data_IF_779631600623
#
_entry.id   IF_779631600623
#
_cell.length_a   1.000
_cell.length_b   1.000
_cell.length_c   1.000
_cell.angle_alpha   90.00
_cell.angle_beta   90.00
_cell.angle_gamma   90.00
#
_symmetry.space_group_name_H-M   'P 1'
#
loop_
_entity.id
_entity.type
_entity.pdbx_description
1 polymer ?
#
# COMPACT_ATOMS: atom_id res chain seq x y z
N UNK A 1 54.41 -28.73 105.00
CA UNK A 1 53.10 -29.44 105.90
C UNK A 1 52.20 -29.49 104.09
N UNK A 2 52.03 -31.00 103.86
CA UNK A 2 50.95 -31.22 103.08
C UNK A 2 50.05 -30.41 102.27
N UNK A 3 49.87 -30.60 101.02
CA UNK A 3 49.34 -32.10 100.50
C UNK A 3 49.30 -31.89 98.96
N UNK A 4 49.69 -32.85 98.04
CA UNK A 4 49.70 -32.90 96.38
C UNK A 4 48.18 -33.85 96.81
N UNK A 5 47.33 -33.31 95.69
CA UNK A 5 46.78 -34.56 94.50
C UNK A 5 45.60 -33.76 93.36
N UNK A 6 45.41 -34.67 92.50
CA UNK A 6 44.70 -34.43 91.61
C UNK A 6 44.35 -33.50 90.90
N UNK A 7 44.99 -33.67 89.55
CA UNK A 7 44.74 -32.87 87.94
C UNK A 7 45.09 -33.82 87.06
N UNK A 8 44.28 -34.85 86.57
CA UNK A 8 45.19 -35.73 85.65
C UNK A 8 43.58 -36.70 85.07
N UNK A 9 42.46 -36.43 84.94
CA UNK A 9 41.28 -37.32 84.87
C UNK A 9 40.29 -36.71 83.78
N UNK A 10 40.73 -35.09 83.07
CA UNK A 10 39.37 -34.14 82.63
C UNK A 10 39.73 -34.07 81.48
N UNK A 11 41.07 -34.67 80.46
CA UNK A 11 41.60 -34.39 79.43
C UNK A 11 41.28 -35.59 77.94
N UNK A 12 40.49 -36.66 78.66
CA UNK A 12 40.46 -37.39 77.47
C UNK A 12 39.07 -37.23 76.98
N UNK A 13 38.11 -36.77 77.54
CA UNK A 13 36.58 -36.55 76.27
C UNK A 13 35.96 -35.44 75.42
N UNK A 14 37.63 -34.78 75.67
CA UNK A 14 37.39 -33.29 74.53
C UNK A 14 37.92 -33.63 73.50
N UNK A 15 38.88 -34.89 73.26
CA UNK A 15 39.39 -34.97 72.04
C UNK A 15 38.35 -35.85 71.22
N UNK A 16 37.51 -36.47 71.87
CA UNK A 16 36.48 -37.46 70.60
C UNK A 16 35.37 -36.49 70.17
N UNK A 17 35.13 -34.86 70.48
CA UNK A 17 34.09 -34.15 70.41
C UNK A 17 34.32 -33.48 68.71
N UNK A 18 35.55 -33.48 68.59
CA UNK A 18 36.09 -32.79 67.51
C UNK A 18 36.30 -33.54 66.12
N UNK A 19 36.06 -34.68 66.07
CA UNK A 19 35.62 -35.75 65.07
C UNK A 19 34.64 -36.02 64.31
N UNK A 20 33.59 -35.37 64.88
CA UNK A 20 32.33 -35.84 64.23
C UNK A 20 31.36 -34.64 62.74
N UNK A 21 32.82 -34.02 62.42
CA UNK A 21 31.79 -32.43 61.60
C UNK A 21 32.34 -32.62 60.42
N UNK A 22 32.63 -33.55 60.35
CA UNK A 22 32.99 -34.30 58.26
C UNK A 22 31.52 -34.61 58.02
N UNK A 23 30.39 -33.70 57.87
CA UNK A 23 29.84 -34.37 57.00
C UNK A 23 30.45 -33.65 55.65
N UNK A 24 29.99 -34.71 54.31
CA UNK A 24 30.22 -34.35 53.16
C UNK A 24 29.06 -32.83 52.45
N UNK A 25 29.59 -31.84 51.90
CA UNK A 25 28.49 -31.27 51.62
C UNK A 25 27.77 -31.68 51.07
N UNK A 26 26.24 -31.49 51.17
CA UNK A 26 24.98 -31.84 50.86
C UNK A 26 25.24 -31.23 48.89
N UNK A 27 25.23 -32.12 48.08
CA UNK A 27 25.21 -31.67 46.44
C UNK A 27 24.62 -30.97 46.43
N UNK A 28 24.65 -29.54 45.91
CA UNK A 28 23.64 -28.01 45.76
C UNK A 28 22.73 -28.99 44.85
N UNK A 29 21.61 -28.19 45.34
CA UNK A 29 20.46 -28.67 44.43
C UNK A 29 20.40 -28.17 42.68
N UNK A 30 20.42 -28.71 41.79
CA UNK A 30 20.35 -28.36 40.42
C UNK A 30 19.11 -27.51 40.63
N UNK A 31 19.82 -26.58 39.51
CA UNK A 31 18.72 -25.14 39.04
C UNK A 31 18.22 -25.87 38.09
N UNK A 32 16.78 -25.46 37.78
CA UNK A 32 16.08 -25.82 36.26
C UNK A 32 16.11 -24.48 35.91
N UNK A 33 16.18 -24.45 34.62
CA UNK A 33 16.63 -23.59 33.66
C UNK A 33 15.07 -24.20 32.82
N UNK A 34 14.34 -22.79 32.29
CA UNK A 34 13.88 -23.05 30.83
C UNK A 34 14.97 -23.06 29.66
N UNK A 35 14.66 -23.68 28.39
CA UNK A 35 15.21 -23.78 27.62
C UNK A 35 14.49 -23.65 25.95
N UNK A 36 15.35 -23.18 24.93
CA UNK A 36 14.69 -22.91 23.44
C UNK A 36 15.79 -23.60 22.87
N UNK A 37 15.17 -24.78 22.00
CA UNK A 37 16.09 -25.37 20.91
C UNK A 37 16.20 -24.10 19.89
N UNK A 38 18.04 -23.89 19.30
CA UNK A 38 18.14 -23.07 18.35
C UNK A 38 17.86 -24.00 17.00
N UNK A 39 16.80 -23.07 16.24
CA UNK A 39 16.86 -23.35 14.93
C UNK A 39 16.80 -22.74 13.85
N UNK A 40 17.46 -23.19 12.62
CA UNK A 40 17.77 -21.67 11.58
C UNK A 40 16.30 -22.31 10.62
N UNK A 41 15.70 -21.37 10.73
CA UNK A 41 14.87 -20.86 9.69
C UNK A 41 15.41 -19.47 8.97
N UNK A 42 15.11 -20.04 7.66
CA UNK A 42 15.00 -18.78 6.76
C UNK A 42 14.18 -18.21 6.91
N UNK A 43 15.15 -16.41 7.56
CA UNK A 43 13.86 -15.45 8.09
C UNK A 43 13.30 -14.48 6.87
N UNK A 44 12.10 -15.18 6.99
CA UNK A 44 11.34 -13.87 5.58
C UNK A 44 10.77 -12.87 6.79
N UNK A 45 11.89 -11.72 5.84
CA UNK A 45 11.52 -10.55 6.81
C UNK A 45 10.29 -9.89 5.87
N UNK A 46 8.91 -9.96 6.95
CA UNK A 46 7.53 -9.40 6.37
C UNK A 46 7.50 -7.91 6.97
N UNK A 47 7.49 -7.20 6.27
CA UNK A 47 7.04 -5.70 6.39
C UNK A 47 5.15 -5.57 6.43
N UNK A 48 4.55 -4.80 6.36
CA UNK A 48 3.39 -4.26 6.44
C UNK A 48 3.12 -2.76 6.15
N UNK A 49 2.78 -2.50 5.03
CA UNK A 49 1.34 -1.48 4.31
C UNK A 49 0.26 -1.15 4.19
N UNK A 50 -0.17 -0.66 4.72
CA UNK A 50 -1.56 0.05 4.60
C UNK A 50 -1.78 0.87 3.31
N UNK A 51 -3.08 0.79 2.89
CA UNK A 51 -3.59 1.44 1.35
C UNK A 51 -4.95 1.17 1.19
N UNK A 52 -5.13 1.40 0.12
CA UNK A 52 -6.82 1.46 -0.44
C UNK A 52 -6.63 0.74 -1.95
N UNK A 53 -7.88 0.76 -2.15
CA UNK A 53 -8.20 -0.17 -3.60
C UNK A 53 -8.61 1.06 -4.24
N UNK A 54 -7.82 1.04 -5.19
CA UNK A 54 -8.45 2.34 -5.86
C UNK A 54 -8.45 1.89 -7.92
N UNK A 55 -9.22 2.65 -8.21
CA UNK A 55 -9.34 2.53 -9.59
C UNK A 55 -8.43 2.52 -10.84
N UNK A 56 -7.72 1.81 -11.75
CA UNK A 56 -6.88 2.28 -11.98
C UNK A 56 -6.85 3.22 -13.18
N UNK A 57 -8.00 3.40 -13.50
CA UNK A 57 -8.54 4.68 -14.60
C UNK A 57 -9.74 5.11 -14.19
N UNK A 58 -9.35 6.62 -13.84
CA UNK A 58 -10.67 7.67 -13.35
C UNK A 58 -10.82 9.03 -14.17
N UNK A 59 -11.54 9.03 -14.12
CA UNK A 59 -12.11 10.40 -15.19
C UNK A 59 -12.57 11.49 -14.82
N UNK A 60 -12.54 12.84 -14.00
CA UNK A 60 -13.18 13.73 -14.27
C UNK A 60 -13.71 14.25 -15.18
N UNK A 61 -15.22 14.29 -15.25
CA UNK A 61 -15.96 15.02 -15.93
C UNK A 61 -16.47 16.56 -15.64
N UNK A 62 -16.44 17.10 -16.25
CA UNK A 62 -16.54 18.52 -16.35
C UNK A 62 -17.68 19.06 -17.66
N UNK A 63 -18.23 19.95 -17.58
CA UNK A 63 -18.89 20.54 -18.70
C UNK A 63 -18.22 21.71 -20.00
N UNK A 64 -18.12 21.81 -21.31
CA UNK A 64 -17.38 22.58 -22.23
C UNK A 64 -18.17 23.73 -22.39
N UNK A 65 -19.19 23.97 -21.96
CA UNK A 65 -19.83 25.42 -21.51
C UNK A 65 -20.77 25.39 -20.41
N UNK A 66 -20.30 26.63 -20.14
CA UNK A 66 -21.12 27.20 -18.22
C UNK A 66 -22.16 27.24 -18.44
N UNK A 67 -23.07 27.42 -16.88
CA UNK A 67 -24.88 27.27 -16.91
C UNK A 67 -25.01 27.42 -15.90
N UNK A 68 -26.57 26.71 -15.28
CA UNK A 68 -27.57 26.35 -14.18
C UNK A 68 -27.54 24.69 -14.61
N UNK A 69 -27.06 24.52 -13.61
CA UNK A 69 -28.01 22.52 -13.77
C UNK A 69 -29.47 22.26 -13.48
N UNK A 70 -30.23 21.87 -14.66
CA UNK A 70 -31.28 21.95 -14.29
C UNK A 70 -31.35 20.36 -13.86
N UNK A 71 -30.83 19.75 -14.11
CA UNK A 71 -31.02 18.12 -14.17
C UNK A 71 -29.75 17.64 -13.75
N UNK A 72 -29.72 16.45 -12.70
CA UNK A 72 -29.12 15.87 -12.08
C UNK A 72 -29.81 14.00 -12.48
N UNK A 73 -29.10 13.31 -13.50
CA UNK A 73 -29.57 11.91 -14.06
C UNK A 73 -28.55 10.62 -13.46
N UNK A 74 -27.60 11.31 -12.46
CA UNK A 74 -26.55 10.05 -11.82
C UNK A 74 -26.44 10.35 -10.76
N UNK A 75 -26.14 9.21 -9.49
CA UNK A 75 -26.29 8.89 -8.59
C UNK A 75 -24.46 8.36 -7.81
N UNK A 76 -24.02 8.93 -6.73
CA UNK A 76 -22.36 7.92 -6.52
C UNK A 76 -22.79 6.23 -6.46
N UNK A 77 -22.24 5.86 -6.88
CA UNK A 77 -22.25 4.08 -6.87
C UNK A 77 -23.19 3.82 -8.18
N UNK A 78 -23.25 4.50 -8.90
CA UNK A 78 -24.28 4.21 -10.16
C UNK A 78 -23.66 3.77 -11.28
N UNK A 79 -23.78 2.82 -11.94
CA UNK A 79 -23.50 2.07 -13.19
C UNK A 79 -23.58 2.87 -14.74
N UNK A 80 -23.29 3.37 -15.03
CA UNK A 80 -22.95 4.29 -16.66
C UNK A 80 -22.56 3.26 -17.39
N UNK A 81 -22.97 3.56 -18.77
CA UNK A 81 -22.49 3.08 -19.81
C UNK A 81 -22.29 4.37 -20.75
N UNK A 82 -20.96 4.36 -22.21
CA UNK A 82 -20.54 5.88 -22.34
C UNK A 82 -21.75 5.87 -23.14
N UNK A 83 -22.01 7.57 -23.18
CA UNK A 83 -23.04 8.17 -23.85
C UNK A 83 -24.06 8.24 -22.74
N UNK A 84 -23.81 8.03 -21.65
CA UNK A 84 -25.39 8.12 -20.89
C UNK A 84 -25.43 9.55 -20.50
N UNK A 85 -26.64 10.01 -20.22
CA UNK A 85 -26.68 11.96 -19.71
C UNK A 85 -26.34 11.42 -18.28
N UNK A 86 -25.53 12.49 -17.84
CA UNK A 86 -25.29 12.48 -16.51
C UNK A 86 -25.93 13.90 -16.14
N UNK A 87 -26.11 15.14 -16.62
CA UNK A 87 -26.45 16.36 -15.94
C UNK A 87 -27.00 17.23 -17.12
N UNK A 88 -27.37 18.05 -17.04
CA UNK A 88 -28.49 19.35 -18.20
C UNK A 88 -27.84 20.39 -17.55
N UNK A 89 -27.74 21.31 -18.51
CA UNK A 89 -27.51 22.62 -18.29
C UNK A 89 -29.21 23.00 -18.98
N UNK A 90 -29.04 24.33 -17.99
CA UNK A 90 -30.18 25.63 -19.02
C UNK A 90 -30.17 25.55 -20.11
N UNK A 91 -30.14 25.59 -20.93
CA UNK A 91 -29.68 25.48 -23.03
C UNK A 91 -30.71 26.46 -23.22
N UNK A 92 -31.11 27.22 -22.69
CA UNK A 92 -32.14 28.02 -23.70
C UNK A 92 -31.44 29.30 -24.19
N UNK A 93 -30.25 29.82 -23.72
CA UNK A 93 -29.53 30.28 -24.22
C UNK A 93 -29.25 30.35 -25.77
N UNK A 94 -28.35 28.79 -25.22
CA UNK A 94 -27.98 28.28 -26.34
C UNK A 94 -28.56 27.70 -27.64
N UNK A 95 -29.73 27.34 -27.40
CA UNK A 95 -30.90 27.47 -27.94
C UNK A 95 -31.14 28.82 -28.82
N UNK A 96 -31.32 30.31 -28.55
CA UNK A 96 -32.03 30.97 -28.66
C UNK A 96 -30.28 31.73 -29.63
N UNK A 97 -28.66 31.15 -29.51
CA UNK A 97 -27.93 31.47 -29.94
C UNK A 97 -28.00 30.87 -31.03
N UNK A 98 -28.16 29.56 -31.51
CA UNK A 98 -28.55 28.40 -32.34
C UNK A 98 -29.10 28.72 -33.37
N UNK A 99 -30.46 29.15 -32.85
CA UNK A 99 -31.82 30.24 -34.29
C UNK A 99 -31.26 31.76 -34.62
N UNK A 100 -30.40 32.08 -33.72
CA UNK A 100 -29.71 33.46 -34.40
C UNK A 100 -28.88 33.39 -35.09
N UNK A 101 -28.14 32.38 -34.87
CA UNK A 101 -26.86 31.67 -35.74
C UNK A 101 -27.87 31.31 -37.39
N UNK A 102 -28.66 30.34 -37.15
CA UNK A 102 -29.42 29.64 -38.51
C UNK A 102 -29.95 30.99 -39.37
N UNK A 103 -30.80 31.63 -38.78
CA UNK A 103 -31.23 33.00 -39.48
C UNK A 103 -30.21 33.83 -40.07
N UNK A 104 -29.05 34.50 -39.36
CA UNK A 104 -28.37 34.44 -40.19
C UNK A 104 -27.91 34.06 -41.45
N UNK A 105 -27.37 32.76 -41.36
CA UNK A 105 -26.76 31.78 -42.45
C UNK A 105 -27.78 31.93 -43.45
N UNK A 106 -29.59 31.77 -43.23
CA UNK A 106 -30.48 32.08 -44.38
C UNK A 106 -30.24 33.51 -45.09
N UNK A 107 -29.81 34.10 -44.42
CA UNK A 107 -29.78 35.98 -45.15
C UNK A 107 -28.72 35.98 -45.60
N UNK A 108 -27.78 35.00 -45.46
CA UNK A 108 -26.29 35.40 -45.89
C UNK A 108 -26.49 34.42 -47.10
N UNK A 109 -26.94 33.18 -47.04
CA UNK A 109 -27.40 32.42 -48.30
C UNK A 109 -28.22 32.69 -49.81
N UNK A 110 -28.98 33.63 -48.88
CA UNK A 110 -30.12 34.75 -50.25
C UNK A 110 -28.93 35.70 -50.79
N UNK A 111 -28.65 36.18 -50.20
CA UNK A 111 -27.43 37.56 -50.68
C UNK A 111 -26.34 36.40 -51.68
N UNK A 112 -25.95 35.35 -51.88
CA UNK A 112 -25.26 34.68 -52.46
C UNK A 112 -25.35 34.85 -53.32
N UNK A 113 -26.69 33.66 -53.55
CA UNK A 113 -27.38 33.28 -54.22
C UNK A 113 -28.08 34.69 -55.32
N UNK A 114 -28.83 35.53 -54.72
CA UNK A 114 -28.80 36.43 -55.62
C UNK A 114 -27.30 37.15 -56.25
N UNK A 115 -25.98 36.95 -55.79
CA UNK A 115 -25.16 37.66 -55.99
C UNK A 115 -24.57 36.58 -57.21
N UNK A 116 -24.64 35.37 -57.10
CA UNK A 116 -24.51 34.30 -58.22
C UNK A 116 -25.45 34.87 -59.51
N UNK A 117 -26.44 34.75 -58.99
CA UNK A 117 -27.73 35.30 -60.34
C UNK A 117 -27.48 35.79 -61.23
N UNK A 118 -26.87 36.92 -60.49
CA UNK A 118 -26.13 38.46 -61.39
C UNK A 118 -25.01 38.35 -62.08
N UNK A 119 -23.82 37.45 -61.67
CA UNK A 119 -22.62 37.19 -62.04
C UNK A 119 -23.00 36.42 -63.44
N UNK A 120 -23.77 35.37 -63.15
CA UNK A 120 -24.12 34.34 -64.78
C UNK A 120 -24.75 35.44 -65.56
N UNK A 121 -26.13 36.18 -65.51
CA UNK A 121 -26.63 37.22 -65.78
C UNK A 121 -25.61 38.17 -66.93
N UNK A 122 -24.77 38.63 -66.18
CA UNK A 122 -23.59 39.15 -66.67
C UNK A 122 -22.80 38.98 -67.69
N UNK A 123 -21.92 37.71 -67.11
CA UNK A 123 -21.30 36.74 -67.76
C UNK A 123 -21.92 36.37 -69.32
N UNK A 124 -23.59 35.95 -69.24
CA UNK A 124 -23.91 35.69 -70.56
C UNK A 124 -24.33 37.26 -71.61
N UNK A 125 -24.35 38.07 -71.16
CA UNK A 125 -24.47 39.17 -71.59
C UNK A 125 -22.81 40.26 -72.32
N UNK A 126 -21.69 39.67 -71.54
CA UNK A 126 -20.44 40.07 -71.79
C UNK A 126 -20.09 39.38 -73.52
N UNK A 127 -20.90 37.94 -73.29
CA UNK A 127 -20.79 37.40 -74.80
C UNK A 127 -21.09 38.18 -76.13
N UNK A 128 -21.97 39.31 -75.65
CA UNK A 128 -22.98 39.70 -76.57
C UNK A 128 -22.23 41.54 -76.48
N UNK A 129 -21.18 41.67 -75.88
CA UNK A 129 -20.34 43.18 -75.93
C UNK A 129 -21.18 43.93 -75.01
N UNK A 130 -22.93 43.64 -74.63
CA UNK A 130 -23.34 44.47 -73.85
C UNK A 130 -22.81 44.66 -72.54
N UNK A 131 -21.76 44.44 -72.11
CA UNK A 131 -21.61 44.39 -70.32
C UNK A 131 -19.89 44.99 -70.21
N UNK A 132 -19.59 45.79 -69.60
CA UNK A 132 -18.23 46.17 -69.59
C UNK A 132 -17.11 45.14 -68.88
N UNK A 133 -15.58 44.72 -69.14
CA UNK A 133 -14.81 43.92 -68.32
C UNK A 133 -15.12 44.15 -66.87
N UNK A 134 -15.41 45.48 -66.25
CA UNK A 134 -15.16 45.91 -65.31
C UNK A 134 -15.98 45.96 -64.14
N UNK A 135 -17.18 45.64 -65.16
CA UNK A 135 -18.74 45.15 -64.32
C UNK A 135 -18.90 43.61 -64.34
N UNK A 136 -18.33 43.11 -64.94
CA UNK A 136 -18.21 41.37 -64.95
C UNK A 136 -17.36 41.02 -63.86
N UNK A 137 -16.13 41.60 -63.71
CA UNK A 137 -14.93 41.38 -62.99
C UNK A 137 -15.61 41.63 -61.31
N UNK A 138 -16.41 42.68 -60.82
CA UNK A 138 -16.92 43.34 -59.81
C UNK A 138 -18.32 42.42 -59.57
N UNK A 139 -19.31 41.88 -60.33
CA UNK A 139 -20.13 40.76 -60.38
C UNK A 139 -19.67 39.53 -59.78
N UNK A 140 -17.96 38.96 -60.21
CA UNK A 140 -17.44 38.11 -60.14
C UNK A 140 -17.32 38.12 -58.39
N UNK A 141 -16.54 39.03 -58.12
CA UNK A 141 -15.77 39.72 -56.51
C UNK A 141 -17.13 39.45 -56.10
N UNK A 142 -18.22 40.12 -56.24
CA UNK A 142 -19.39 40.23 -55.28
C UNK A 142 -19.82 38.83 -54.77
N UNK A 143 -20.06 37.76 -55.98
CA UNK A 143 -20.32 36.55 -55.63
C UNK A 143 -19.56 35.81 -55.03
N UNK A 144 -18.22 35.90 -54.97
CA UNK A 144 -17.23 35.29 -54.23
C UNK A 144 -17.75 35.44 -53.14
N UNK A 145 -17.04 37.18 -52.83
CA UNK A 145 -17.29 37.48 -51.59
C UNK A 145 -18.56 37.07 -50.76
N UNK A 146 -19.56 37.04 -51.31
CA UNK A 146 -21.00 36.55 -50.88
C UNK A 146 -21.27 35.34 -50.30
N UNK A 147 -20.44 34.88 -50.95
CA UNK A 147 -20.60 33.22 -50.88
C UNK A 147 -19.37 32.84 -50.11
N UNK A 148 -18.56 33.39 -49.51
CA UNK A 148 -17.23 33.48 -48.34
C UNK A 148 -18.05 33.43 -47.00
N UNK A 149 -18.88 34.56 -47.42
CA UNK A 149 -19.86 35.27 -45.81
C UNK A 149 -20.37 34.42 -45.88
N UNK A 150 -21.53 33.62 -46.81
CA UNK A 150 -22.72 32.81 -46.37
C UNK A 150 -21.50 31.13 -45.61
N UNK A 151 -20.68 31.04 -46.22
CA UNK A 151 -19.74 29.83 -45.74
C UNK A 151 -19.08 30.26 -44.20
N UNK A 152 -18.55 31.15 -43.95
CA UNK A 152 -18.70 31.95 -42.91
C UNK A 152 -19.70 31.55 -41.38
N UNK A 153 -20.58 31.83 -41.90
CA UNK A 153 -21.68 32.26 -41.02
C UNK A 153 -22.47 30.58 -41.18
N UNK A 154 -22.15 30.00 -41.89
CA UNK A 154 -22.25 28.41 -42.07
C UNK A 154 -21.83 27.57 -40.67
N UNK A 155 -20.10 28.18 -40.43
CA UNK A 155 -19.19 27.77 -39.63
C UNK A 155 -19.83 28.60 -38.33
N UNK A 156 -20.20 29.95 -38.35
CA UNK A 156 -21.01 29.95 -36.82
C UNK A 156 -22.10 29.42 -36.60
N UNK A 157 -23.04 28.64 -36.93
CA UNK A 157 -23.92 27.84 -36.63
C UNK A 157 -23.60 26.55 -36.16
N UNK A 158 -22.42 26.24 -36.91
CA UNK A 158 -21.87 24.55 -36.18
C UNK A 158 -21.37 24.57 -35.03
N UNK A 159 -20.91 25.90 -34.68
CA UNK A 159 -20.40 26.71 -33.53
C UNK A 159 -21.31 26.56 -32.10
N UNK A 160 -22.61 27.08 -32.48
CA UNK A 160 -23.34 27.77 -32.25
C UNK A 160 -24.22 25.91 -31.77
N UNK A 161 -24.12 25.65 -32.36
CA UNK A 161 -24.70 23.95 -32.33
C UNK A 161 -23.83 22.70 -31.26
N UNK A 162 -22.43 23.02 -31.35
CA UNK A 162 -21.88 22.45 -31.24
C UNK A 162 -21.70 23.06 -29.50
N UNK A 163 -21.74 24.26 -28.95
CA UNK A 163 -21.82 24.50 -27.69
C UNK A 163 -23.96 24.11 -27.13
N UNK A 164 -24.81 24.26 -27.90
CA UNK A 164 -26.01 23.36 -27.09
C UNK A 164 -25.80 21.83 -27.20
N UNK A 165 -25.10 21.30 -27.50
CA UNK A 165 -24.37 19.61 -27.23
C UNK A 165 -24.05 19.74 -26.08
N UNK A 166 -23.13 20.58 -25.95
CA UNK A 166 -22.25 20.45 -24.57
C UNK A 166 -23.16 20.78 -23.50
N UNK A 167 -24.18 21.80 -23.54
CA UNK A 167 -25.25 21.63 -22.39
C UNK A 167 -25.62 20.76 -21.32
N UNK A 168 -25.56 19.24 -22.64
CA UNK A 168 -25.82 18.27 -22.27
C UNK A 168 -24.75 17.27 -22.19
N UNK A 169 -24.17 16.75 -20.24
CA UNK A 169 -22.88 16.49 -20.06
C UNK A 169 -23.02 14.90 -20.09
N UNK A 170 -22.33 13.93 -20.84
CA UNK A 170 -22.28 12.51 -21.59
C UNK A 170 -21.27 11.79 -20.74
N UNK A 171 -21.30 10.40 -19.72
CA UNK A 171 -20.74 9.68 -20.12
C UNK A 171 -18.83 9.11 -20.81
N UNK A 172 -18.73 9.76 -20.72
CA UNK A 172 -16.93 9.43 -21.92
C UNK A 172 -16.99 7.94 -21.68
N UNK A 173 -16.65 7.10 -20.42
CA UNK A 173 -16.54 6.25 -21.16
C UNK A 173 -18.08 4.72 -19.94
N UNK A 174 -17.40 3.83 -19.78
CA UNK A 174 -17.97 3.05 -19.46
C UNK A 174 -17.52 3.04 -17.70
N UNK A 175 -18.11 3.05 -16.92
CA UNK A 175 -17.82 3.00 -15.09
C UNK A 175 -19.32 2.88 -14.35
N UNK A 176 -18.41 3.05 -12.97
CA UNK A 176 -19.23 3.26 -11.80
C UNK A 176 -18.86 5.01 -11.45
N UNK A 177 -20.01 5.96 -11.44
CA UNK A 177 -20.11 7.01 -10.33
C UNK A 177 -19.08 6.89 -9.48
N UNK A 178 -18.06 7.62 -8.91
CA UNK A 178 -17.30 7.50 -7.77
C UNK A 178 -17.35 9.19 -7.05
N UNK A 179 -17.53 10.24 -7.62
CA UNK A 179 -18.03 11.12 -7.12
C UNK A 179 -18.80 12.46 -7.60
N UNK A 180 -20.03 13.01 -6.92
CA UNK A 180 -20.74 13.64 -7.41
C UNK A 180 -20.47 15.45 -7.09
N UNK A 181 -20.09 16.17 -7.64
CA UNK A 181 -19.84 17.42 -7.06
C UNK A 181 -20.49 18.49 -7.32
N UNK A 182 -21.97 18.33 -7.65
CA UNK A 182 -22.88 19.68 -7.97
C UNK A 182 -24.14 19.00 -7.55
N UNK A 183 -25.18 20.36 -7.55
CA UNK A 183 -26.41 19.77 -7.69
C UNK A 183 -27.00 20.52 -8.39
N UNK A 184 -28.25 20.59 -8.34
CA UNK A 184 -29.79 20.81 -9.32
C UNK A 184 -29.77 22.05 -8.88
N UNK A 185 -29.66 23.15 -9.71
CA UNK A 185 -29.66 24.80 -9.27
C UNK A 185 -28.65 26.02 -9.07
N UNK A 186 -27.37 24.68 -9.36
CA UNK A 186 -25.88 25.48 -8.85
C UNK A 186 -25.76 25.60 -10.29
N UNK A 187 -25.20 26.77 -10.23
CA UNK A 187 -24.49 26.94 -11.28
C UNK A 187 -22.60 26.69 -11.57
N UNK A 188 -22.39 26.39 -12.89
CA UNK A 188 -21.35 25.64 -12.83
C UNK A 188 -20.30 26.59 -13.90
N UNK A 189 -19.04 26.37 -13.79
CA UNK A 189 -18.26 26.97 -14.90
C UNK A 189 -17.95 25.98 -15.70
N UNK A 190 -17.13 26.29 -16.79
CA UNK A 190 -16.45 25.61 -17.86
C UNK A 190 -15.18 24.79 -17.48
N UNK A 191 -14.84 23.63 -17.87
CA UNK A 191 -14.31 22.92 -17.41
C UNK A 191 -13.62 22.84 -15.90
N UNK A 192 -14.82 22.67 -15.16
CA UNK A 192 -15.15 22.72 -13.35
C UNK A 192 -15.50 20.92 -13.48
N UNK A 193 -14.48 20.35 -12.93
CA UNK A 193 -15.04 18.87 -12.76
C UNK A 193 -16.34 18.69 -11.54
N UNK A 194 -17.16 17.69 -11.97
CA UNK A 194 -18.42 17.57 -10.91
C UNK A 194 -18.81 16.57 -11.11
N UNK A 195 -18.21 15.42 -11.60
CA UNK A 195 -18.19 14.01 -12.00
C UNK A 195 -16.80 13.41 -11.63
N UNK A 196 -16.57 12.38 -11.23
CA UNK A 196 -15.51 10.98 -11.53
C UNK A 196 -16.40 9.83 -11.88
N UNK A 197 -16.04 9.43 -12.91
CA UNK A 197 -16.32 8.26 -13.66
C UNK A 197 -15.13 7.62 -13.35
N UNK A 198 -15.31 5.97 -12.52
CA UNK A 198 -13.67 5.13 -12.34
C UNK A 198 -14.28 3.89 -12.94
N UNK A 199 -13.35 3.17 -13.95
CA UNK A 199 -13.61 1.85 -14.56
C UNK A 199 -13.43 0.96 -13.32
N UNK A 200 -14.03 0.05 -13.06
CA UNK A 200 -14.48 -1.09 -12.21
C UNK A 200 -13.38 -2.71 -13.32
N UNK A 201 -13.17 -2.37 -14.28
CA UNK A 201 -12.08 -3.00 -14.81
C UNK A 201 -10.68 -2.76 -14.12
N UNK A 202 -10.00 -3.77 -13.67
CA UNK A 202 -8.26 -3.24 -13.26
C UNK A 202 -8.16 -2.13 -11.99
N UNK A 203 -8.88 -3.00 -10.85
CA UNK A 203 -8.56 -2.44 -9.40
C UNK A 203 -7.33 -2.67 -8.98
N UNK A 204 -6.57 -1.74 -8.23
CA UNK A 204 -5.09 -1.62 -8.17
C UNK A 204 -5.16 -1.24 -6.46
N UNK A 205 -4.58 -1.58 -5.61
CA UNK A 205 -3.87 -1.40 -4.00
C UNK A 205 -2.94 -0.34 -4.54
N UNK A 206 -3.13 0.84 -3.61
CA UNK A 206 -2.40 2.08 -3.99
C UNK A 206 -1.60 2.23 -1.95
N UNK A 207 -0.39 1.96 -2.05
CA UNK A 207 0.47 2.13 -0.76
C UNK A 207 1.35 3.04 -1.01
N UNK A 208 1.48 3.61 0.31
CA UNK A 208 2.96 4.24 0.14
C UNK A 208 4.21 3.81 0.94
N UNK A 209 5.11 3.96 0.37
CA UNK A 209 6.51 3.17 0.72
C UNK A 209 7.76 4.10 1.11
N UNK A 210 8.03 3.99 2.04
CA UNK A 210 8.88 4.97 2.58
C UNK A 210 9.90 5.23 1.65
N UNK A 211 11.08 6.41 1.66
CA UNK A 211 12.44 6.37 0.78
C UNK A 211 13.54 5.63 1.51
N UNK A 212 13.32 5.05 2.61
CA UNK A 212 14.65 4.22 3.54
C UNK A 212 14.31 2.37 3.07
N UNK A 213 13.12 1.93 2.96
CA UNK A 213 12.29 1.03 2.50
C UNK A 213 12.25 0.79 0.52
N UNK A 214 12.92 1.72 0.29
CA UNK A 214 12.21 1.10 -1.26
C UNK A 214 13.10 0.22 -2.12
N UNK A 215 14.22 0.36 -1.60
CA UNK A 215 15.44 -0.72 -2.47
C UNK A 215 14.71 -2.42 -1.98
N UNK A 216 14.46 -2.49 -0.47
CA UNK A 216 13.74 -3.65 -0.07
C UNK A 216 12.53 -3.42 -0.83
N UNK A 217 11.68 -2.93 -1.13
CA UNK A 217 10.37 -2.93 -1.31
C UNK A 217 10.38 -3.16 -2.48
N UNK A 218 11.24 -2.96 -3.95
CA UNK A 218 11.35 -3.31 -5.05
C UNK A 218 12.18 -4.90 -5.63
N UNK A 219 12.64 -5.42 -4.45
CA UNK A 219 13.10 -6.70 -4.22
C UNK A 219 12.44 -7.64 -3.74
N UNK A 220 10.82 -7.39 -3.38
CA UNK A 220 10.40 -8.56 -2.70
C UNK A 220 9.18 -8.89 -3.49
N UNK A 221 8.32 -9.75 -2.82
CA UNK A 221 6.75 -10.52 -3.14
C UNK A 221 5.86 -9.87 -2.42
N UNK A 222 5.06 -9.72 -3.04
CA UNK A 222 3.52 -9.42 -2.68
C UNK A 222 2.85 -9.76 -2.64
N UNK A 223 1.96 -9.79 -1.46
CA UNK A 223 0.64 -10.05 -1.23
C UNK A 223 -0.60 -9.31 -0.25
N UNK A 224 -1.48 -8.96 -0.26
CA UNK A 224 -2.51 -8.49 0.11
C UNK A 224 -3.56 -8.64 0.65
N UNK A 225 -4.38 -8.16 1.08
CA UNK A 225 -5.89 -8.72 2.19
C UNK A 225 -6.43 -7.71 2.95
N UNK A 226 -7.85 -7.73 1.76
CA UNK A 226 -8.15 -6.43 2.43
C UNK A 226 -8.92 -6.45 4.20
N UNK A 227 -9.04 -5.63 4.36
CA UNK A 227 -9.55 -5.09 5.50
C UNK A 227 -10.83 -6.06 6.61
N UNK A 228 -11.69 -5.76 5.06
CA UNK A 228 -13.26 -6.48 5.30
C UNK A 228 -13.16 -8.27 4.78
N UNK A 229 -11.81 -8.87 4.55
CA UNK A 229 -11.65 -9.84 4.45
C UNK A 229 -10.53 -10.50 4.55
N UNK A 230 -10.27 -10.38 6.12
CA UNK A 230 -9.14 -10.81 6.78
C UNK A 230 -8.51 -11.91 6.19
N UNK A 231 -8.87 -12.76 5.86
CA UNK A 231 -8.40 -14.69 5.97
C UNK A 231 -8.28 -14.65 4.69
N UNK A 232 -8.70 -13.77 3.70
CA UNK A 232 -8.48 -13.99 2.15
C UNK A 232 -7.28 -12.89 1.79
N UNK A 233 -6.25 -13.79 1.85
CA UNK A 233 -5.03 -13.25 1.06
C UNK A 233 -4.95 -13.46 0.14
N UNK A 234 -4.30 -12.53 -1.00
CA UNK A 234 -4.32 -12.78 -2.49
C UNK A 234 -2.87 -12.16 -2.91
N UNK A 235 -2.18 -13.17 -3.78
CA UNK A 235 -1.26 -11.86 -4.64
C UNK A 235 -1.25 -11.25 -5.49
N UNK A 236 -0.43 -10.09 -5.24
CA UNK A 236 -0.35 -8.76 -5.91
C UNK A 236 0.88 -8.60 -6.72
N UNK A 237 1.39 -7.88 -8.11
CA UNK A 237 2.32 -7.25 -8.80
C UNK A 237 2.57 -6.12 -8.98
N UNK A 238 3.83 -5.36 -9.08
CA UNK A 238 3.73 -4.43 -8.86
C UNK A 238 3.64 -3.66 -9.91
N UNK A 239 3.08 -2.64 -10.68
CA UNK A 239 2.79 -2.56 -11.82
C UNK A 239 3.57 -1.12 -11.89
N UNK A 240 3.66 -0.32 -11.03
CA UNK A 240 4.02 1.03 -11.20
C UNK A 240 4.56 1.70 -9.36
N UNK A 241 5.70 2.32 -9.35
CA UNK A 241 6.26 2.66 -8.44
C UNK A 241 6.45 4.22 -8.92
N UNK A 242 6.05 5.40 -8.49
CA UNK A 242 6.75 7.00 -8.35
C UNK A 242 7.62 7.24 -8.58
N UNK A 243 8.27 8.01 -10.01
CA UNK A 243 9.72 8.13 -9.59
C UNK A 243 10.13 8.95 -8.63
N UNK A 244 9.53 10.02 -7.66
CA UNK A 244 9.58 10.81 -7.39
C UNK A 244 8.47 10.89 -6.19
N UNK A 245 9.09 11.22 -5.04
CA UNK A 245 8.77 10.98 -3.27
C UNK A 245 7.50 12.32 -3.47
N UNK A 246 6.28 11.67 -3.06
CA UNK A 246 5.61 13.42 -2.33
C UNK A 246 6.52 13.85 -1.15
N UNK A 247 5.97 15.37 -1.30
CA UNK A 247 7.14 16.52 -0.60
C UNK A 247 6.44 16.38 0.88
N UNK A 248 5.45 16.06 1.20
CA UNK A 248 4.42 16.34 2.63
C UNK A 248 5.36 15.35 2.99
N UNK A 249 5.11 14.23 2.67
CA UNK A 249 5.22 12.49 3.18
C UNK A 249 6.54 12.02 3.24
N UNK A 250 7.28 12.22 2.24
CA UNK A 250 8.47 11.39 1.57
C UNK A 250 8.32 10.32 1.24
N UNK A 251 7.18 9.78 0.75
CA UNK A 251 6.99 8.67 0.61
C UNK A 251 6.87 8.63 -1.22
N UNK A 252 6.98 7.25 -1.47
CA UNK A 252 7.13 6.73 -2.58
C UNK A 252 5.43 5.87 -3.54
N UNK A 253 4.71 6.56 -4.08
CA UNK A 253 3.36 5.89 -4.43
C UNK A 253 3.81 4.92 -5.10
N UNK A 254 3.04 3.29 -4.34
CA UNK A 254 3.43 2.06 -5.01
C UNK A 254 1.86 1.85 -5.63
N UNK A 255 1.65 1.79 -6.84
CA UNK A 255 0.56 0.86 -7.37
C UNK A 255 1.12 -0.78 -7.61
N UNK A 256 0.03 -1.33 -6.87
CA UNK A 256 0.13 -3.07 -7.35
C UNK A 256 -1.01 -3.62 -8.11
N UNK A 257 -1.45 -4.57 -9.07
CA UNK A 257 -2.35 -5.22 -9.26
C UNK A 257 -2.71 -6.22 -9.08
N UNK A 258 -3.79 -6.84 -8.42
CA UNK A 258 -3.67 -8.51 -8.90
C UNK A 258 -3.26 -9.21 -9.28
N UNK A 259 -2.14 -10.14 -9.21
CA UNK A 259 -1.63 -11.26 -9.67
C UNK A 259 -2.54 -11.87 -11.23
N UNK A 260 -3.91 -12.08 -10.09
CA UNK A 260 -5.26 -12.42 -11.16
C UNK A 260 -6.11 -11.71 -11.09
N UNK A 261 -6.88 -11.58 -12.31
CA UNK A 261 -7.87 -10.57 -12.51
C UNK A 261 -8.89 -11.29 -11.08
N UNK A 262 -9.57 -9.99 -10.22
CA UNK A 262 -10.77 -9.94 -9.84
C UNK A 262 -11.06 -8.66 -9.02
N UNK A 263 -12.54 -8.97 -8.92
CA UNK A 263 -13.23 -7.55 -8.67
C UNK A 263 -12.49 -7.39 -7.18
N UNK A 264 -12.43 -6.04 -6.96
CA UNK A 264 -12.27 -5.55 -5.40
C UNK A 264 -12.92 -4.35 -5.51
N UNK A 265 -13.70 -3.88 -4.41
CA UNK A 265 -14.50 -2.92 -3.57
C UNK A 265 -13.64 -1.59 -3.99
N UNK A 266 -14.10 0.00 -4.60
CA UNK A 266 -13.10 0.77 -4.95
C UNK A 266 -13.57 1.41 -3.44
N UNK A 267 -11.98 2.13 -2.94
CA UNK A 267 -12.08 2.52 -1.66
C UNK A 267 -12.22 1.65 -0.35
N UNK A 268 -11.71 0.27 -0.66
CA UNK A 268 -11.61 -0.30 0.71
C UNK A 268 -10.27 -0.19 1.02
N UNK A 269 -10.07 -0.60 2.33
CA UNK A 269 -8.51 -0.58 2.79
C UNK A 269 -8.62 -1.73 2.88
N UNK A 270 -6.85 -1.83 2.49
CA UNK A 270 -5.93 -3.01 1.86
C UNK A 270 -4.55 -3.06 2.82
N UNK A 271 -4.10 -4.18 3.37
CA UNK A 271 -3.10 -4.60 3.75
C UNK A 271 -2.30 -5.30 3.00
N UNK A 272 -1.04 -4.20 2.86
CA UNK A 272 0.06 -5.27 1.82
C UNK A 272 1.18 -5.86 2.05
N UNK A 273 1.41 -7.02 2.07
CA UNK A 273 2.18 -7.82 3.24
C UNK A 273 3.71 -8.14 2.16
N UNK A 274 4.54 -7.11 2.19
CA UNK A 274 6.10 -7.77 1.24
C UNK A 274 6.86 -8.50 2.17
N UNK A 275 7.15 -9.62 1.64
CA UNK A 275 7.70 -11.08 1.77
C UNK A 275 8.97 -10.59 1.00
N UNK A 276 10.02 -10.25 1.76
CA UNK A 276 11.59 -9.88 1.26
C UNK A 276 12.24 -11.34 1.49
N UNK A 277 12.83 -11.70 0.54
CA UNK A 277 13.79 -13.02 -0.23
C UNK A 277 14.67 -12.84 1.48
N UNK A 278 14.17 -14.01 2.51
CA UNK A 278 15.67 -14.07 3.50
C UNK A 278 16.71 -13.82 2.47
N UNK A 279 17.22 -13.39 3.53
CA UNK A 279 19.32 -13.05 3.30
C UNK A 279 19.49 -14.59 2.95
N UNK A 280 20.61 -14.80 2.75
CA UNK A 280 21.58 -16.00 2.37
C UNK A 280 22.32 -16.48 4.26
N UNK A 281 21.43 -15.70 5.29
CA UNK A 281 22.21 -16.05 6.05
C UNK A 281 21.04 -16.97 7.46
N UNK A 282 20.86 -17.83 7.21
CA UNK A 282 20.41 -18.62 8.65
C UNK A 282 20.17 -17.84 9.70
N UNK A 283 19.32 -17.18 10.31
CA UNK A 283 19.53 -16.61 11.72
C UNK A 283 18.49 -17.93 12.49
N UNK A 284 18.69 -18.16 14.00
CA UNK A 284 17.62 -18.47 15.07
C UNK A 284 16.93 -17.52 15.60
N UNK A 285 15.75 -17.94 15.97
CA UNK A 285 15.13 -16.89 16.55
C UNK A 285 15.15 -17.25 18.13
N UNK A 286 15.26 -16.36 19.34
CA UNK A 286 15.45 -16.87 20.83
C UNK A 286 14.97 -15.99 20.75
N UNK A 287 13.84 -15.97 22.07
CA UNK A 287 13.57 -14.84 23.41
C UNK A 287 14.81 -13.81 23.68
N UNK A 288 14.52 -12.63 23.38
CA UNK A 288 15.31 -11.63 23.93
C UNK A 288 15.66 -11.77 24.87
N UNK A 289 15.24 -12.45 26.01
CA UNK A 289 15.19 -12.67 27.43
C UNK A 289 16.73 -13.71 28.03
N UNK A 290 16.51 -14.31 26.71
CA UNK A 290 18.10 -14.97 27.00
C UNK A 290 19.16 -14.62 26.66
N UNK A 291 19.30 -13.36 26.15
CA UNK A 291 20.23 -12.69 25.80
C UNK A 291 21.49 -12.60 26.95
N UNK A 292 22.59 -12.33 26.85
CA UNK A 292 23.29 -11.76 28.07
C UNK A 292 24.40 -11.33 27.37
N UNK A 293 25.48 -10.62 28.00
CA UNK A 293 26.82 -10.26 27.94
C UNK A 293 27.76 -10.92 28.06
N UNK A 294 28.61 -11.20 27.16
CA UNK A 294 30.17 -11.64 27.25
C UNK A 294 31.01 -10.18 27.43
N UNK A 295 32.14 -9.84 28.12
CA UNK A 295 32.68 -8.77 27.80
C UNK A 295 32.21 -7.81 27.17
N UNK A 296 31.81 -7.46 27.12
CA UNK A 296 30.82 -6.37 26.49
C UNK A 296 29.70 -6.46 24.75
N UNK A 297 29.84 -8.07 24.71
CA UNK A 297 29.71 -8.61 23.35
C UNK A 297 28.48 -9.46 23.74
N UNK A 298 27.56 -9.59 23.38
CA UNK A 298 26.30 -10.22 23.07
C UNK A 298 26.67 -11.89 23.33
N UNK A 299 26.25 -12.09 24.04
CA UNK A 299 26.19 -13.43 24.17
C UNK A 299 24.86 -14.57 24.88
N UNK A 300 25.17 -16.09 24.72
CA UNK A 300 24.24 -17.02 24.85
C UNK A 300 24.70 -18.07 25.96
N UNK A 301 23.68 -18.23 27.21
CA UNK A 301 24.34 -19.69 27.89
C UNK A 301 23.83 -20.50 26.73
N UNK A 302 24.55 -21.66 26.41
CA UNK A 302 24.50 -23.24 25.74
C UNK A 302 24.16 -24.10 26.56
N UNK A 303 23.43 -25.01 26.83
CA UNK A 303 23.58 -25.83 27.67
C UNK A 303 23.94 -27.19 27.19
N UNK A 304 25.22 -27.88 27.43
CA UNK A 304 25.50 -28.95 26.43
C UNK A 304 24.90 -30.32 27.64
N UNK A 305 24.31 -31.36 27.27
CA UNK A 305 23.75 -32.82 28.11
C UNK A 305 24.88 -33.52 27.76
N UNK A 306 25.38 -33.92 28.96
CA UNK A 306 25.72 -35.34 28.94
C UNK A 306 24.91 -36.30 29.12
N UNK A 307 24.76 -37.05 27.72
CA UNK A 307 24.05 -38.58 27.34
C UNK A 307 22.39 -38.25 27.49
N UNK A 308 21.74 -39.29 27.42
CA UNK A 308 20.07 -38.46 28.04
C UNK A 308 19.46 -38.31 29.08
N UNK A 309 20.45 -37.90 29.78
CA UNK A 309 20.18 -37.32 31.40
C UNK A 309 19.64 -36.12 31.14
N UNK A 310 18.45 -35.55 31.99
CA UNK A 310 17.62 -34.51 32.17
C UNK A 310 18.79 -33.64 33.03
N UNK A 311 19.99 -33.56 33.06
CA UNK A 311 21.10 -32.50 33.42
C UNK A 311 22.30 -32.42 32.27
N UNK A 312 22.17 -30.84 32.37
CA UNK A 312 23.37 -30.13 31.42
C UNK A 312 24.13 -29.35 31.85
N UNK A 313 25.51 -29.03 31.42
CA UNK A 313 26.61 -27.61 31.62
C UNK A 313 26.19 -26.41 30.78
N UNK A 314 25.93 -25.76 31.74
CA UNK A 314 26.15 -24.36 30.75
C UNK A 314 27.02 -23.90 30.47
N UNK A 315 27.13 -23.35 28.50
CA UNK A 315 28.55 -22.68 28.41
C UNK A 315 28.19 -21.46 27.95
N UNK A 316 28.95 -20.52 28.03
CA UNK A 316 28.84 -19.08 27.53
C UNK A 316 29.31 -19.18 26.27
N UNK A 317 28.34 -18.85 25.15
CA UNK A 317 28.76 -18.66 23.55
C UNK A 317 28.28 -17.48 23.10
N UNK A 318 29.50 -16.96 22.70
CA UNK A 318 28.93 -15.33 21.92
C UNK A 318 28.06 -15.75 20.78
N UNK A 319 27.73 -14.50 20.45
CA UNK A 319 25.96 -14.36 19.23
C UNK A 319 26.55 -12.92 18.33
N UNK A 320 26.15 -13.30 17.40
CA UNK A 320 25.72 -12.12 16.57
C UNK A 320 24.25 -11.62 16.06
N UNK A 321 23.92 -11.00 17.35
CA UNK A 321 22.40 -10.41 16.86
C UNK A 321 22.41 -9.80 15.08
N UNK A 322 21.52 -10.27 14.20
CA UNK A 322 21.44 -9.90 13.64
C UNK A 322 20.26 -9.15 13.20
N UNK A 323 18.84 -8.87 13.64
CA UNK A 323 17.68 -8.27 14.16
C UNK A 323 17.14 -8.46 15.67
N UNK A 324 16.03 -8.05 15.76
CA UNK A 324 15.64 -7.80 16.83
C UNK A 324 13.69 -8.05 16.55
N UNK A 325 12.90 -9.05 16.78
CA UNK A 325 11.29 -9.12 16.01
C UNK A 325 10.40 -9.35 17.04
N UNK A 326 9.50 -8.43 17.52
CA UNK A 326 8.64 -8.46 18.65
C UNK A 326 9.79 -9.02 20.17
N UNK A 327 9.22 -9.68 20.27
CA UNK A 327 10.37 -10.88 22.07
C UNK A 327 11.08 -11.68 21.43
N UNK A 328 11.57 -11.37 20.36
CA UNK A 328 12.53 -12.50 19.51
C UNK A 328 13.79 -11.65 19.30
N UNK A 329 15.34 -11.99 19.77
CA UNK A 329 16.13 -11.92 18.93
C UNK A 329 16.55 -12.59 17.70
N UNK A 330 16.69 -12.47 16.97
CA UNK A 330 17.66 -13.49 15.38
C UNK A 330 18.84 -13.60 15.44
N UNK A 331 19.57 -14.79 15.80
CA UNK A 331 21.14 -14.41 16.47
C UNK A 331 21.92 -15.27 15.42
N UNK A 332 22.94 -15.98 15.43
CA UNK A 332 24.02 -16.75 14.57
C UNK A 332 24.92 -16.50 15.60
N UNK A 333 25.53 -17.73 15.51
CA UNK A 333 26.96 -18.45 16.44
C UNK A 333 26.46 -20.12 16.86
N UNK A 334 25.58 -20.04 17.81
CA UNK A 334 25.01 -21.75 18.36
C UNK A 334 24.61 -22.68 17.18
N UNK A 335 25.30 -23.89 17.18
CA UNK A 335 24.69 -24.57 16.47
C UNK A 335 23.09 -24.93 16.64
N UNK A 336 22.92 -25.43 15.55
CA UNK A 336 21.72 -26.08 14.65
C UNK A 336 21.36 -27.13 16.23
N UNK A 337 20.14 -27.09 16.66
CA UNK A 337 19.91 -28.41 17.99
C UNK A 337 20.35 -28.43 19.26
N UNK A 338 21.22 -26.87 19.54
CA UNK A 338 21.60 -26.70 20.99
C UNK A 338 20.70 -26.30 21.58
N UNK A 339 20.45 -26.17 23.14
CA UNK A 339 19.38 -25.85 23.99
C UNK A 339 20.03 -24.35 24.76
N UNK A 340 19.02 -23.22 24.12
CA UNK A 340 19.54 -22.63 24.99
C UNK A 340 18.66 -22.02 26.10
N UNK A 341 19.90 -21.13 27.15
CA UNK A 341 18.76 -20.63 28.64
C UNK A 341 18.20 -19.89 28.05
N UNK A 342 16.64 -19.58 28.38
CA UNK A 342 15.47 -18.50 28.46
C UNK A 342 15.17 -17.86 29.57
N UNK A 343 15.65 -18.83 30.43
CA UNK A 343 15.26 -18.10 32.15
C UNK A 343 16.38 -18.57 33.07
N UNK A 344 16.19 -17.57 34.28
CA UNK A 344 17.40 -17.23 34.81
C UNK A 344 18.76 -17.36 34.20
N UNK A 345 18.67 -16.54 33.25
CA UNK A 345 20.40 -16.21 32.70
C UNK A 345 21.16 -15.35 33.31
N UNK A 346 20.64 -14.44 34.19
CA UNK A 346 21.31 -13.80 35.51
C UNK A 346 22.21 -14.71 36.30
N UNK A 347 21.80 -15.85 36.49
CA UNK A 347 21.97 -16.31 37.67
C UNK A 347 23.33 -17.93 37.26
N UNK A 348 23.57 -17.67 36.01
CA UNK A 348 24.34 -18.39 35.28
C UNK A 348 26.14 -18.34 35.38
N UNK A 349 26.94 -19.17 35.69
CA UNK A 349 27.93 -19.04 35.53
C UNK A 349 28.60 -20.19 34.66
N UNK A 350 30.16 -20.15 34.22
CA UNK A 350 30.46 -20.97 33.07
C UNK A 350 30.87 -22.53 33.85
N UNK A 351 30.37 -23.25 33.65
CA UNK A 351 30.76 -24.96 33.64
C UNK A 351 29.27 -25.65 34.98
N UNK A 352 28.41 -24.29 35.17
CA UNK A 352 27.17 -24.65 36.21
C UNK A 352 26.33 -25.90 35.71
N UNK A 353 26.02 -27.02 36.75
CA UNK A 353 25.24 -27.82 36.18
C UNK A 353 23.76 -27.44 36.50
N UNK A 354 22.64 -27.36 34.84
CA UNK A 354 21.56 -27.26 35.54
C UNK A 354 20.47 -28.30 35.17
N UNK A 355 19.40 -28.24 35.36
CA UNK A 355 18.74 -29.11 35.28
C UNK A 355 17.69 -28.65 34.14
N UNK A 356 17.37 -29.68 33.37
CA UNK A 356 16.26 -29.54 31.99
C UNK A 356 14.92 -30.15 32.23
N UNK A 357 13.50 -29.24 31.92
CA UNK A 357 12.25 -29.50 31.97
C UNK A 357 12.11 -31.42 31.59
N UNK A 358 11.50 -31.53 32.54
CA UNK A 358 11.65 -33.39 32.25
C UNK A 358 12.77 -34.24 33.35
N UNK A 359 13.34 -33.67 34.46
CA UNK A 359 13.74 -33.84 35.21
C UNK A 359 13.13 -34.44 36.64
N UNK A 360 12.08 -33.66 36.74
CA UNK A 360 11.63 -33.95 37.89
C UNK A 360 11.05 -35.13 38.68
N UNK A 361 10.51 -36.18 37.38
CA UNK A 361 10.07 -37.52 37.86
C UNK A 361 10.93 -38.74 38.67
N UNK A 362 12.36 -38.84 38.44
CA UNK A 362 12.53 -39.77 39.45
C UNK A 362 13.42 -39.87 40.46
N UNK A 363 13.77 -38.59 40.82
CA UNK A 363 14.61 -37.72 42.19
C UNK A 363 13.50 -38.12 43.21
N UNK A 364 11.85 -37.60 42.95
CA UNK A 364 10.89 -37.47 44.20
C UNK A 364 10.33 -39.09 44.44
N UNK A 365 10.70 -39.68 43.54
CA UNK A 365 10.14 -40.93 43.55
C UNK A 365 11.07 -42.31 44.44
N UNK A 366 12.80 -41.63 44.51
CA UNK A 366 13.63 -42.22 45.23
C UNK A 366 13.52 -41.76 46.59
N UNK A 367 12.99 -41.21 47.00
CA UNK A 367 12.60 -40.47 48.41
C UNK A 367 11.36 -40.63 48.94
N UNK A 368 10.25 -40.96 48.31
CA UNK A 368 9.18 -41.95 49.04
C UNK A 368 9.30 -43.10 49.02
N UNK A 369 10.08 -43.47 49.03
CA UNK A 369 10.31 -45.03 48.86
C UNK A 369 11.19 -45.62 50.06
N UNK A 370 11.87 -44.55 51.01
CA UNK A 370 12.51 -45.21 52.15
C UNK A 370 11.72 -44.75 53.75
#
# INVERSE_FOLDING_TARGET
>A
MKTHLTLSLVVVPVAALLAACSSKPAPEPLRMVRTAEVRYDKTQETDRYFGSVMARYEVDQAFRVGGKVVSRKVDVGQKVQRGDVIAVLDDTDYRLAVEAAQQQLAAAQAQARQAESDRQRLNALKSDGSVSPSDDEKAQSNAQTTRATAEADARKLDLARNRLEYATLRASQDGVVTSVKFEVGQVVAEGQPIVSIAKEVEPEIVVNVPEDQLSAFKAARYRAVLTSAPDQSFEVVLRELAPQAASATRTFRARLKPATPRPLPLGASARLIVERPAGDTAAAAIPASALTQNNGRPAVWVVHRAGTDAVGTVALTNVVVQAYRNDDALISGPKAGELVVTAGVQKMAPGLKVALPGATSNAQMKQAAR
#
